data_IF_662255153368
#
_entry.id   IF_662255153368
#
_cell.length_a   1.000
_cell.length_b   1.000
_cell.length_c   1.000
_cell.angle_alpha   90.00
_cell.angle_beta   90.00
_cell.angle_gamma   90.00
#
_symmetry.space_group_name_H-M   'P 1'
#
loop_
_entity.id
_entity.type
_entity.pdbx_description
1 polymer ?
#
# COMPACT_ATOMS: atom_id res chain seq x y z
N UNK A 1 -43.42 63.95 1.70
CA UNK A 1 -41.98 63.88 1.68
C UNK A 1 -41.23 62.48 2.39
N UNK A 2 -41.09 62.77 3.80
CA UNK A 2 -40.31 61.78 4.42
C UNK A 2 -40.84 60.38 4.57
N UNK A 3 -42.73 60.37 4.84
CA UNK A 3 -43.07 59.05 4.38
C UNK A 3 -42.73 58.20 3.32
N UNK A 4 -43.00 59.51 2.08
CA UNK A 4 -42.93 58.59 0.72
C UNK A 4 -41.59 57.86 0.71
N UNK A 5 -40.64 58.09 1.16
CA UNK A 5 -38.94 58.02 1.23
C UNK A 5 -38.82 56.59 1.90
N UNK A 6 -38.98 56.88 3.45
CA UNK A 6 -39.36 55.55 4.37
C UNK A 6 -39.59 54.49 2.85
N UNK A 7 -41.09 54.53 2.34
CA UNK A 7 -41.76 53.65 1.40
C UNK A 7 -40.67 53.32 0.49
N UNK A 8 -40.24 53.86 -0.05
CA UNK A 8 -39.32 53.79 -1.01
C UNK A 8 -38.30 52.86 -0.95
N UNK A 9 -37.51 53.49 0.41
CA UNK A 9 -36.94 52.54 1.49
C UNK A 9 -36.59 50.97 1.45
N UNK A 10 -37.91 50.75 1.82
CA UNK A 10 -38.95 49.89 2.23
C UNK A 10 -38.73 48.85 0.80
N UNK A 11 -39.89 49.31 -0.30
CA UNK A 11 -39.37 48.21 -1.58
C UNK A 11 -38.12 48.27 -1.71
N UNK A 12 -36.91 49.17 -1.58
CA UNK A 12 -35.69 48.61 -1.81
C UNK A 12 -35.02 47.76 -1.45
N UNK A 13 -35.77 47.83 -0.08
CA UNK A 13 -35.02 46.64 0.80
C UNK A 13 -35.66 45.21 0.64
N UNK A 14 -36.64 45.22 0.53
CA UNK A 14 -37.54 44.15 0.59
C UNK A 14 -36.74 43.58 -1.16
N UNK A 15 -36.91 44.38 -2.10
CA UNK A 15 -36.03 44.19 -3.39
C UNK A 15 -34.56 43.41 -3.33
N UNK A 16 -34.32 43.74 -2.27
CA UNK A 16 -32.81 43.26 -1.93
C UNK A 16 -32.61 42.27 -1.47
N UNK A 17 -33.69 42.27 -0.62
CA UNK A 17 -33.47 40.58 0.38
C UNK A 17 -34.19 39.58 -0.47
N UNK A 18 -35.34 40.27 -1.70
CA UNK A 18 -35.71 38.84 -2.24
C UNK A 18 -34.33 38.10 -3.46
N UNK A 19 -33.75 39.50 -3.89
CA UNK A 19 -32.32 39.13 -4.58
C UNK A 19 -31.15 38.62 -3.92
N UNK A 20 -30.76 38.56 -2.62
CA UNK A 20 -30.55 38.25 -2.18
C UNK A 20 -30.72 36.39 -1.38
N UNK A 21 -32.04 36.05 -1.74
CA UNK A 21 -32.66 34.74 -1.07
C UNK A 21 -32.36 34.12 -2.73
N UNK A 22 -32.36 34.84 -3.77
CA UNK A 22 -32.48 33.75 -4.93
C UNK A 22 -31.03 33.62 -5.37
N UNK A 23 -30.07 34.27 -4.88
CA UNK A 23 -28.99 34.03 -4.95
C UNK A 23 -28.41 33.06 -3.93
N UNK A 24 -29.04 33.07 -2.79
CA UNK A 24 -28.34 31.94 -2.17
C UNK A 24 -28.90 30.90 -2.02
N UNK A 25 -30.37 30.80 -2.82
CA UNK A 25 -30.43 29.40 -3.70
C UNK A 25 -30.31 28.97 -4.61
N UNK A 26 -29.51 29.91 -5.29
CA UNK A 26 -28.81 29.34 -6.70
C UNK A 26 -27.39 29.02 -6.18
N UNK A 27 -26.36 29.84 -5.35
CA UNK A 27 -25.71 29.09 -4.34
C UNK A 27 -26.01 27.75 -3.95
N UNK A 28 -27.06 27.16 -2.93
CA UNK A 28 -27.43 26.13 -2.84
C UNK A 28 -27.18 24.50 -3.68
N UNK A 29 -28.06 25.32 -4.41
CA UNK A 29 -28.21 24.46 -6.09
C UNK A 29 -26.91 24.04 -7.10
N UNK A 30 -26.01 25.00 -6.55
CA UNK A 30 -24.58 25.34 -7.28
C UNK A 30 -23.70 23.76 -6.51
N UNK A 31 -24.07 23.99 -5.51
CA UNK A 31 -23.35 23.56 -4.43
C UNK A 31 -23.63 21.87 -4.06
N UNK A 32 -24.94 21.34 -4.58
CA UNK A 32 -25.34 20.25 -4.54
C UNK A 32 -24.85 19.56 -6.14
N UNK A 33 -25.51 20.57 -7.24
CA UNK A 33 -24.61 20.15 -8.38
C UNK A 33 -22.93 19.70 -8.70
N UNK A 34 -21.97 20.31 -7.24
CA UNK A 34 -20.57 20.45 -7.41
C UNK A 34 -20.54 19.05 -6.60
N UNK A 35 -20.91 18.51 -5.53
CA UNK A 35 -20.71 17.12 -4.27
C UNK A 35 -21.39 16.34 -5.63
N UNK A 36 -22.78 16.39 -6.30
CA UNK A 36 -23.25 15.18 -7.49
C UNK A 36 -22.12 14.95 -8.75
N UNK A 37 -21.04 15.99 -9.00
CA UNK A 37 -20.19 15.80 -10.07
C UNK A 37 -19.10 14.89 -9.24
N UNK A 38 -19.12 15.52 -8.05
CA UNK A 38 -17.87 14.87 -7.72
C UNK A 38 -18.06 13.32 -6.95
N UNK A 39 -19.15 13.14 -6.51
CA UNK A 39 -20.00 11.79 -6.23
C UNK A 39 -19.92 10.87 -7.77
N UNK A 40 -20.27 11.19 -9.17
CA UNK A 40 -20.64 10.90 -9.79
C UNK A 40 -19.04 10.29 -10.81
N UNK A 41 -17.85 11.43 -10.62
CA UNK A 41 -16.58 11.34 -10.87
C UNK A 41 -15.83 10.73 -9.89
N UNK A 42 -16.07 10.38 -8.71
CA UNK A 42 -15.45 8.92 -7.71
C UNK A 42 -16.07 8.12 -8.13
N UNK A 43 -16.95 7.95 -8.49
CA UNK A 43 -17.71 6.02 -8.85
C UNK A 43 -17.34 6.06 -9.90
N UNK A 44 -16.69 6.57 -11.14
CA UNK A 44 -16.74 6.01 -12.28
C UNK A 44 -14.68 6.01 -12.15
N UNK A 45 -14.10 7.20 -11.45
CA UNK A 45 -12.98 6.71 -11.38
C UNK A 45 -12.60 5.17 -10.60
N UNK A 46 -13.76 4.47 -9.50
CA UNK A 46 -13.42 3.76 -9.01
C UNK A 46 -13.72 2.09 -9.43
N UNK A 47 -14.78 2.40 -10.50
CA UNK A 47 -15.09 1.12 -11.79
C UNK A 47 -14.42 1.45 -12.37
N UNK A 48 -13.64 2.28 -12.95
CA UNK A 48 -12.05 1.94 -13.84
C UNK A 48 -11.30 1.78 -13.57
N UNK A 49 -10.89 2.04 -12.10
CA UNK A 49 -10.12 1.30 -11.04
C UNK A 49 -9.94 -0.02 -11.29
N UNK A 50 -11.32 -0.90 -10.77
CA UNK A 50 -11.42 -2.25 -10.59
C UNK A 50 -11.57 -2.54 -12.18
N UNK A 51 -11.64 -2.33 -13.42
CA UNK A 51 -11.62 -2.70 -14.24
C UNK A 51 -10.39 -2.67 -15.19
N UNK A 52 -9.61 -1.98 -14.45
CA UNK A 52 -7.89 -2.14 -14.97
C UNK A 52 -7.11 -3.19 -13.86
N UNK A 53 -7.63 -3.02 -13.04
CA UNK A 53 -7.29 -4.96 -11.79
C UNK A 53 -7.64 -5.65 -12.32
N UNK A 54 -8.67 -5.67 -13.24
CA UNK A 54 -9.54 -6.99 -13.61
C UNK A 54 -8.00 -7.33 -15.13
N UNK A 55 -8.34 -6.17 -15.21
CA UNK A 55 -7.60 -6.42 -16.99
C UNK A 55 -5.95 -6.54 -16.84
N UNK A 56 -5.34 -6.25 -15.69
CA UNK A 56 -3.66 -6.39 -15.44
C UNK A 56 -4.12 -8.13 -15.32
N UNK A 57 -5.07 -8.57 -14.23
CA UNK A 57 -5.36 -10.11 -13.71
C UNK A 57 -5.54 -10.65 -15.12
N UNK A 58 -6.30 -10.30 -15.89
CA UNK A 58 -6.44 -11.22 -16.42
C UNK A 58 -5.13 -11.16 -17.69
N UNK A 59 -4.52 -10.35 -17.91
CA UNK A 59 -3.48 -10.26 -18.94
C UNK A 59 -2.13 -10.96 -18.43
N UNK A 60 -1.89 -10.76 -16.95
CA UNK A 60 -0.61 -11.88 -16.36
C UNK A 60 -1.18 -13.67 -16.55
N UNK A 61 -2.59 -13.88 -16.05
CA UNK A 61 -2.74 -14.88 -16.30
C UNK A 61 -2.75 -15.72 -18.01
N UNK A 62 -3.18 -14.93 -19.35
CA UNK A 62 -2.90 -14.89 -19.93
C UNK A 62 -1.41 -15.33 -20.57
N UNK A 63 -0.58 -14.77 -20.03
CA UNK A 63 0.77 -14.85 -19.93
C UNK A 63 1.58 -15.90 -19.18
N UNK A 64 0.85 -16.75 -18.28
CA UNK A 64 1.63 -17.37 -17.46
C UNK A 64 0.73 -18.71 -18.13
N UNK A 65 -0.14 -18.45 -18.71
CA UNK A 65 -0.84 -19.93 -19.36
C UNK A 65 -0.07 -19.59 -21.04
N UNK A 66 0.45 -18.94 -21.49
CA UNK A 66 1.02 -18.86 -23.06
C UNK A 66 2.37 -18.96 -22.60
N UNK A 67 3.01 -18.65 -21.21
CA UNK A 67 4.44 -19.20 -21.59
C UNK A 67 4.69 -20.96 -21.07
N UNK A 68 3.64 -21.43 -19.87
CA UNK A 68 3.02 -22.68 -19.73
C UNK A 68 2.86 -23.52 -21.05
N UNK A 69 1.81 -23.01 -21.72
CA UNK A 69 1.86 -23.87 -23.05
C UNK A 69 2.85 -23.86 -23.93
N UNK A 70 4.18 -22.46 -23.98
CA UNK A 70 4.96 -22.48 -24.99
C UNK A 70 6.45 -23.50 -24.56
N UNK A 71 6.41 -23.72 -23.06
CA UNK A 71 6.98 -24.83 -22.33
C UNK A 71 6.49 -26.49 -22.81
N UNK A 72 5.87 -26.60 -22.90
CA UNK A 72 4.82 -28.08 -23.12
C UNK A 72 5.36 -28.03 -24.77
N UNK A 73 5.34 -27.09 -25.49
CA UNK A 73 5.62 -27.10 -26.81
C UNK A 73 6.87 -27.65 -27.09
N UNK A 74 7.39 -26.70 -26.41
CA UNK A 74 9.04 -27.39 -26.59
C UNK A 74 9.46 -28.40 -25.89
N UNK A 75 9.24 -29.33 -25.20
CA UNK A 75 9.13 -30.13 -24.53
C UNK A 75 8.60 -31.31 -25.52
N UNK A 76 7.39 -31.53 -26.24
CA UNK A 76 7.29 -31.94 -27.35
C UNK A 76 8.06 -32.22 -28.45
N UNK A 77 8.35 -30.95 -28.54
CA UNK A 77 9.48 -30.69 -29.98
C UNK A 77 10.27 -31.53 -29.45
N UNK A 78 11.30 -31.42 -28.28
CA UNK A 78 12.30 -32.22 -27.49
C UNK A 78 12.36 -34.03 -28.26
N UNK A 79 10.88 -33.85 -27.69
CA UNK A 79 10.48 -35.85 -27.97
C UNK A 79 10.81 -35.98 -28.87
N UNK A 80 9.66 -35.19 -30.28
CA UNK A 80 9.54 -35.39 -31.47
C UNK A 80 11.28 -35.48 -32.38
N UNK A 81 11.63 -34.50 -32.02
CA UNK A 81 13.61 -34.66 -32.18
C UNK A 81 14.24 -36.02 -31.80
N UNK A 82 13.67 -36.14 -30.39
CA UNK A 82 14.70 -37.71 -30.07
C UNK A 82 13.91 -38.58 -31.32
N UNK A 83 12.23 -39.05 -30.77
CA UNK A 83 11.89 -40.00 -31.67
C UNK A 83 12.67 -39.92 -33.61
N UNK A 84 12.67 -38.38 -33.58
CA UNK A 84 12.97 -38.53 -35.43
C UNK A 84 14.31 -39.07 -35.41
N UNK A 85 15.37 -38.59 -34.21
CA UNK A 85 16.79 -39.02 -34.62
C UNK A 85 16.88 -40.44 -34.21
N UNK A 86 16.09 -41.52 -33.42
CA UNK A 86 15.64 -43.00 -33.14
C UNK A 86 15.22 -43.63 -34.58
N UNK A 87 14.28 -42.83 -35.11
CA UNK A 87 13.62 -43.40 -36.16
C UNK A 87 15.13 -43.54 -37.51
N UNK A 88 15.73 -42.46 -37.51
CA UNK A 88 16.52 -42.01 -38.64
C UNK A 88 17.80 -43.54 -38.14
N UNK A 89 18.45 -43.16 -36.80
CA UNK A 89 19.22 -44.25 -36.14
C UNK A 89 18.86 -45.86 -36.70
N UNK A 90 17.36 -46.54 -36.42
CA UNK A 90 16.76 -47.43 -36.83
C UNK A 90 16.52 -47.61 -38.18
N UNK A 91 16.38 -46.35 -39.38
CA UNK A 91 16.18 -46.60 -40.37
C UNK A 91 17.83 -47.37 -40.93
N UNK A 92 19.12 -46.05 -40.33
CA UNK A 92 20.48 -46.37 -41.18
C UNK A 92 21.00 -48.00 -40.70
N UNK A 93 20.55 -48.38 -39.26
CA UNK A 93 20.65 -49.93 -38.99
C UNK A 93 19.90 -50.65 -39.54
N UNK A 94 18.74 -50.96 -40.02
CA UNK A 94 17.32 -51.58 -40.53
C UNK A 94 18.33 -51.18 -42.04
N UNK A 95 18.94 -50.25 -42.77
CA UNK A 95 19.20 -50.20 -43.98
C UNK A 95 20.85 -51.21 -44.07
N UNK A 96 20.03 -52.26 -44.12
CA UNK A 96 21.13 -53.56 -44.84
C UNK A 96 22.25 -52.82 -45.71
N UNK A 97 23.15 -53.23 -45.20
CA UNK A 97 24.32 -52.11 -46.22
C UNK A 97 23.83 -53.02 -47.01
N UNK A 98 24.22 -52.33 -48.19
CA UNK A 98 24.14 -52.82 -49.90
C UNK A 98 25.84 -52.97 -50.00
N UNK A 99 25.70 -54.33 -49.85
CA UNK A 99 26.64 -55.43 -50.81
C UNK A 99 26.65 -55.28 -51.68
N UNK A 100 27.02 -55.06 -52.59
CA UNK A 100 27.34 -55.64 -54.46
C UNK A 100 25.98 -56.65 -54.68
N UNK A 101 25.16 -56.44 -55.57
CA UNK A 101 24.27 -57.10 -55.70
C UNK A 101 25.05 -58.64 -55.91
N UNK A 102 26.38 -58.80 -56.61
CA UNK A 102 27.21 -60.31 -57.27
C UNK A 102 27.54 -60.76 -55.75
N UNK A 103 27.42 -60.02 -54.54
CA UNK A 103 28.32 -60.87 -53.63
C UNK A 103 26.87 -61.31 -52.49
N UNK A 104 25.74 -60.71 -52.72
CA UNK A 104 24.39 -60.99 -52.37
C UNK A 104 23.79 -62.54 -52.73
N UNK A 105 24.14 -62.67 -54.25
CA UNK A 105 23.68 -63.89 -54.96
C UNK A 105 24.52 -64.98 -54.54
N UNK A 106 26.00 -64.69 -54.68
CA UNK A 106 26.97 -65.62 -53.79
C UNK A 106 26.59 -65.97 -52.71
N UNK A 107 26.37 -65.04 -51.49
CA UNK A 107 26.46 -65.85 -50.29
C UNK A 107 24.84 -65.66 -50.33
N UNK A 108 24.01 -65.79 -50.37
CA UNK A 108 22.10 -66.19 -50.53
C UNK A 108 22.38 -67.84 -51.03
N UNK A 109 23.18 -68.32 -51.48
CA UNK A 109 23.33 -69.69 -52.14
C UNK A 109 24.18 -70.29 -51.52
N UNK A 110 25.09 -69.84 -50.65
CA UNK A 110 26.20 -70.51 -49.35
C UNK A 110 25.45 -70.16 -48.05
N UNK A 111 24.53 -69.34 -48.33
CA UNK A 111 23.86 -69.11 -46.54
C UNK A 111 22.49 -70.14 -46.66
N UNK A 112 21.87 -70.71 -47.56
CA UNK A 112 20.76 -71.36 -47.77
C UNK A 112 21.05 -72.48 -47.19
N UNK A 113 22.30 -73.15 -47.52
CA UNK A 113 23.28 -74.08 -47.52
C UNK A 113 23.57 -74.19 -45.77
N UNK A 114 24.16 -73.01 -45.70
CA UNK A 114 24.63 -72.92 -44.28
C UNK A 114 24.14 -72.92 -42.81
N UNK A 115 22.35 -72.18 -43.19
CA UNK A 115 21.75 -71.90 -42.43
C UNK A 115 21.13 -73.36 -42.20
N UNK A 116 20.77 -74.32 -42.81
CA UNK A 116 19.94 -75.74 -42.68
C UNK A 116 21.30 -76.53 -42.12
N UNK A 117 22.62 -75.90 -41.98
CA UNK A 117 23.46 -76.96 -41.01
C UNK A 117 23.26 -75.80 -40.15
N UNK A 118 23.66 -74.43 -39.73
CA UNK A 118 23.55 -74.19 -38.37
C UNK A 118 22.31 -73.81 -37.63
N UNK A 119 21.29 -74.35 -38.43
CA UNK A 119 20.13 -74.24 -37.69
C UNK A 119 20.00 -75.78 -37.07
N UNK A 120 20.57 -76.80 -37.49
CA UNK A 120 20.93 -78.08 -37.06
C UNK A 120 22.11 -78.08 -35.88
N UNK A 121 23.35 -77.47 -36.33
CA UNK A 121 24.53 -77.43 -35.52
C UNK A 121 23.93 -76.19 -34.01
N UNK A 122 22.87 -75.31 -33.96
CA UNK A 122 22.25 -73.99 -32.82
C UNK A 122 21.26 -74.74 -32.42
N UNK A 123 20.39 -75.91 -33.47
CA UNK A 123 19.53 -76.68 -32.07
C UNK A 123 20.19 -77.90 -31.64
N UNK A 124 21.74 -78.52 -31.95
CA UNK A 124 21.98 -79.36 -31.49
C UNK A 124 23.20 -78.86 -30.27
N UNK A 125 24.05 -77.34 -30.49
CA UNK A 125 24.44 -76.88 -29.71
C UNK A 125 23.55 -76.36 -28.18
N UNK A 126 22.56 -75.79 -28.80
CA UNK A 126 21.36 -75.41 -28.03
C UNK A 126 21.25 -76.65 -27.11
N UNK A 127 21.04 -77.51 -27.42
CA UNK A 127 20.56 -79.05 -26.34
C UNK A 127 21.88 -79.31 -25.68
N UNK A 128 22.79 -79.61 -26.11
CA UNK A 128 24.49 -79.56 -26.03
C UNK A 128 24.65 -78.89 -24.60
N UNK A 129 24.66 -77.70 -24.96
CA UNK A 129 24.35 -76.27 -23.96
C UNK A 129 23.31 -76.92 -22.41
N UNK A 130 21.97 -77.20 -23.01
CA UNK A 130 20.78 -76.93 -22.26
C UNK A 130 21.01 -78.61 -21.04
N UNK A 131 21.79 -79.61 -21.68
CA UNK A 131 22.35 -80.70 -21.08
C UNK A 131 23.66 -80.67 -19.99
N UNK A 132 24.16 -79.72 -20.61
CA UNK A 132 25.44 -79.62 -19.63
C UNK A 132 25.14 -78.50 -18.45
N UNK A 133 24.05 -78.02 -18.38
CA UNK A 133 23.60 -77.19 -17.16
C UNK A 133 22.71 -77.75 -16.61
N UNK A 134 21.94 -78.71 -17.04
CA UNK A 134 20.90 -79.51 -16.38
C UNK A 134 22.06 -80.78 -15.37
N UNK A 135 23.06 -81.29 -16.38
CA UNK A 135 24.00 -81.76 -15.49
C UNK A 135 24.87 -81.25 -14.64
N UNK A 136 25.21 -79.91 -14.43
CA UNK A 136 25.29 -79.40 -13.13
C UNK A 136 24.34 -78.83 -12.36
N UNK A 137 23.20 -78.57 -12.56
CA UNK A 137 22.47 -78.58 -11.60
C UNK A 137 21.89 -79.89 -11.01
N UNK A 138 22.08 -80.81 -11.88
CA UNK A 138 21.94 -82.33 -11.30
C UNK A 138 23.02 -82.39 -9.88
N UNK A 139 24.71 -82.23 -10.52
CA UNK A 139 25.72 -82.35 -9.78
C UNK A 139 25.16 -81.38 -8.22
N UNK A 140 25.04 -80.20 -8.61
CA UNK A 140 24.50 -79.05 -6.84
C UNK A 140 23.76 -79.89 -5.79
N UNK A 141 22.42 -80.28 -6.86
CA UNK A 141 20.98 -80.51 -5.98
C UNK A 141 20.96 -81.89 -5.63
N UNK A 142 21.67 -82.87 -6.41
CA UNK A 142 21.83 -83.74 -5.52
C UNK A 142 20.41 -85.20 -6.32
N UNK A 143 19.34 -84.59 -6.52
CA UNK A 143 18.89 -85.63 -7.03
C UNK A 143 18.36 -86.32 -8.64
N UNK A 144 18.40 -87.28 -8.60
CA UNK A 144 18.19 -88.29 -9.70
C UNK A 144 17.07 -88.00 -10.59
N UNK A 145 16.28 -87.73 -10.08
CA UNK A 145 14.70 -87.76 -10.54
C UNK A 145 14.32 -86.72 -11.27
N UNK A 146 14.37 -86.40 -13.01
CA UNK A 146 14.43 -85.29 -13.63
C UNK A 146 13.09 -84.34 -13.35
N UNK A 147 12.17 -85.28 -13.44
CA UNK A 147 10.57 -84.90 -12.63
C UNK A 147 10.49 -83.88 -11.29
N UNK A 148 11.07 -84.84 -10.31
CA UNK A 148 10.94 -84.19 -9.10
C UNK A 148 11.94 -83.12 -8.70
N UNK A 149 12.81 -83.08 -9.96
CA UNK A 149 13.44 -81.85 -9.71
C UNK A 149 12.85 -80.59 -10.41
N UNK A 150 12.58 -80.72 -11.42
CA UNK A 150 11.35 -79.55 -12.26
C UNK A 150 10.04 -79.21 -11.40
N UNK A 151 9.74 -80.16 -10.31
CA UNK A 151 8.57 -79.49 -9.61
C UNK A 151 9.14 -78.76 -8.37
N UNK A 152 10.21 -79.35 -8.23
CA UNK A 152 10.79 -78.37 -7.32
C UNK A 152 11.53 -76.99 -7.45
N UNK A 153 11.93 -76.90 -8.80
CA UNK A 153 12.40 -75.50 -9.12
C UNK A 153 11.09 -74.70 -9.51
N UNK A 154 9.83 -75.33 -10.28
CA UNK A 154 8.86 -74.74 -9.94
C UNK A 154 8.58 -74.12 -8.86
N UNK A 155 8.21 -74.70 -7.82
CA UNK A 155 8.08 -74.51 -6.35
C UNK A 155 8.81 -73.15 -5.77
N UNK A 156 10.31 -73.11 -6.14
CA UNK A 156 11.00 -72.63 -6.05
C UNK A 156 11.05 -71.27 -6.44
N UNK A 157 10.92 -71.32 -8.17
CA UNK A 157 10.53 -70.25 -8.80
C UNK A 157 9.43 -69.23 -8.44
N UNK A 158 8.10 -70.26 -7.79
CA UNK A 158 6.66 -69.84 -7.48
C UNK A 158 6.67 -68.54 -6.88
N UNK A 159 7.93 -69.09 -5.59
CA UNK A 159 8.35 -68.77 -4.56
C UNK A 159 8.76 -67.86 -4.40
N UNK A 160 9.96 -67.61 -5.59
CA UNK A 160 10.68 -66.07 -5.99
C UNK A 160 10.18 -65.41 -6.46
N UNK A 161 9.20 -66.04 -7.67
CA UNK A 161 8.33 -65.18 -7.89
C UNK A 161 7.28 -64.58 -7.12
N UNK A 162 6.63 -64.41 -6.62
CA UNK A 162 6.26 -64.35 -5.34
C UNK A 162 6.67 -62.98 -4.68
N UNK A 163 7.99 -63.55 -4.35
CA UNK A 163 8.97 -62.72 -3.57
C UNK A 163 9.33 -61.07 -4.37
N UNK A 164 9.64 -61.43 -5.63
CA UNK A 164 9.99 -60.27 -6.53
C UNK A 164 8.40 -59.48 -6.80
N UNK A 165 7.85 -60.11 -6.71
CA UNK A 165 6.11 -59.42 -7.14
C UNK A 165 6.03 -58.55 -5.34
N UNK A 166 6.27 -58.91 -4.28
CA UNK A 166 6.27 -58.51 -2.82
C UNK A 166 7.27 -56.97 -2.86
N UNK A 167 8.47 -57.62 -2.89
CA UNK A 167 9.88 -56.25 -3.43
C UNK A 167 9.29 -55.54 -4.24
N UNK A 168 8.51 -55.96 -5.27
CA UNK A 168 8.41 -54.71 -6.21
C UNK A 168 7.11 -53.57 -5.38
N UNK A 169 6.07 -54.76 -5.03
CA UNK A 169 5.03 -54.19 -4.29
C UNK A 169 5.79 -53.14 -2.59
N UNK A 170 6.60 -53.34 -1.98
CA UNK A 170 7.01 -52.45 -1.16
C UNK A 170 7.57 -51.83 -1.40
N UNK A 171 8.62 -51.47 -2.80
CA UNK A 171 9.20 -50.38 -3.64
C UNK A 171 8.68 -49.54 -4.20
N UNK A 172 7.07 -49.85 -4.55
CA UNK A 172 6.00 -48.98 -5.21
C UNK A 172 5.61 -47.98 -3.79
N UNK A 173 5.57 -48.90 -2.45
CA UNK A 173 4.56 -48.14 -1.12
C UNK A 173 6.20 -47.27 -0.85
N UNK A 174 7.21 -48.10 -0.93
CA UNK A 174 8.39 -46.42 -0.53
C UNK A 174 8.41 -45.43 -1.38
N UNK A 175 8.15 -45.69 -2.73
CA UNK A 175 8.27 -44.54 -3.98
C UNK A 175 7.29 -43.54 -3.33
N UNK A 176 5.39 -43.94 -3.08
CA UNK A 176 4.90 -43.58 -2.47
C UNK A 176 4.64 -42.80 -1.40
N UNK A 177 5.79 -43.36 -0.25
CA UNK A 177 5.79 -42.60 1.14
C UNK A 177 6.84 -41.61 0.78
N UNK A 178 7.42 -41.95 -0.08
CA UNK A 178 8.56 -40.66 -0.10
C UNK A 178 7.96 -39.43 -1.03
N UNK A 179 6.86 -40.06 -2.02
CA UNK A 179 6.75 -38.83 -2.71
C UNK A 179 5.69 -37.64 -1.29
N UNK A 180 5.28 -38.35 -0.55
CA UNK A 180 3.75 -37.94 0.26
C UNK A 180 4.79 -37.55 1.42
N UNK A 181 5.71 -37.96 1.82
CA UNK A 181 6.88 -37.18 2.85
C UNK A 181 7.76 -35.76 2.14
N UNK A 182 7.89 -35.91 0.64
CA UNK A 182 8.12 -34.68 -0.12
C UNK A 182 6.80 -33.84 0.16
N UNK A 183 5.72 -34.22 -0.13
CA UNK A 183 5.21 -33.20 -0.36
C UNK A 183 4.45 -32.07 1.51
N UNK A 184 4.37 -33.24 2.23
CA UNK A 184 4.28 -33.06 3.61
C UNK A 184 5.55 -31.76 3.68
N UNK A 185 6.24 -32.22 3.68
CA UNK A 185 7.57 -30.97 4.28
C UNK A 185 7.59 -29.67 3.10
N UNK A 186 7.22 -29.84 1.62
CA UNK A 186 6.83 -29.02 0.92
C UNK A 186 5.89 -27.51 1.76
N UNK A 187 4.46 -28.40 2.15
CA UNK A 187 3.46 -27.55 2.50
C UNK A 187 3.78 -27.37 3.91
N UNK A 188 4.61 -28.11 5.08
CA UNK A 188 5.61 -27.12 6.29
C UNK A 188 5.90 -25.84 5.69
N UNK A 189 7.05 -26.11 4.93
CA UNK A 189 7.78 -24.28 4.66
C UNK A 189 6.76 -23.85 3.84
N UNK A 190 5.70 -23.97 2.97
CA UNK A 190 4.77 -23.16 3.02
C UNK A 190 3.91 -22.34 3.65
N UNK A 191 3.81 -23.32 4.81
CA UNK A 191 2.93 -22.94 6.21
C UNK A 191 4.08 -22.06 6.92
N UNK A 192 5.31 -22.24 7.23
CA UNK A 192 6.43 -21.46 7.60
C UNK A 192 6.63 -19.67 7.09
N UNK A 193 6.72 -20.25 5.75
CA UNK A 193 6.82 -18.67 5.31
C UNK A 193 5.60 -18.14 5.55
N UNK A 194 4.02 -18.35 5.02
CA UNK A 194 2.94 -17.94 5.83
C UNK A 194 2.94 -17.75 7.07
N UNK A 195 3.77 -17.99 7.99
CA UNK A 195 3.65 -17.78 9.59
C UNK A 195 4.81 -16.78 9.54
N UNK A 196 5.70 -16.50 9.27
CA UNK A 196 6.97 -15.28 9.25
C UNK A 196 5.70 -14.15 8.29
N UNK A 197 5.26 -14.29 7.09
CA UNK A 197 4.63 -12.82 7.05
C UNK A 197 3.99 -12.30 7.70
N UNK A 198 2.84 -13.50 8.40
CA UNK A 198 1.58 -12.95 9.44
C UNK A 198 2.25 -12.44 10.25
N UNK A 199 3.09 -13.28 10.67
CA UNK A 199 4.07 -12.47 11.87
C UNK A 199 4.26 -11.11 12.01
N UNK A 200 5.11 -10.93 10.73
CA UNK A 200 5.78 -8.95 10.28
C UNK A 200 4.61 -8.61 10.51
N UNK A 201 3.46 -8.77 9.65
CA UNK A 201 2.75 -8.13 9.65
C UNK A 201 1.83 -7.84 11.39
N UNK A 202 1.59 -8.54 12.33
CA UNK A 202 1.35 -8.52 13.26
C UNK A 202 1.85 -7.60 14.31
N UNK A 203 3.10 -7.91 13.91
CA UNK A 203 4.64 -6.79 14.18
C UNK A 203 3.90 -5.36 14.39
N UNK A 204 4.25 -4.89 12.42
CA UNK A 204 4.17 -3.95 12.01
C UNK A 204 2.77 -3.27 13.28
N UNK A 205 1.48 -4.27 13.06
CA UNK A 205 0.03 -3.46 12.96
C UNK A 205 0.34 -3.31 15.14
N UNK A 206 1.22 -4.11 15.97
CA UNK A 206 1.23 -3.76 16.89
C UNK A 206 1.84 -2.57 17.17
N UNK A 207 3.07 -2.35 16.65
CA UNK A 207 4.02 -1.17 16.71
C UNK A 207 3.10 -0.17 16.09
N UNK A 208 2.10 -0.21 15.06
CA UNK A 208 1.58 1.03 14.75
C UNK A 208 0.07 1.28 15.69
N UNK A 209 -0.24 0.22 16.86
CA UNK A 209 -0.94 0.42 17.72
C UNK A 209 -0.44 0.82 19.40
N UNK A 210 0.67 0.62 19.27
CA UNK A 210 1.77 1.37 20.87
C UNK A 210 2.01 2.58 20.25
N UNK A 211 2.42 3.03 18.90
CA UNK A 211 2.84 4.65 18.53
C UNK A 211 1.36 5.16 18.82
N UNK A 212 0.08 4.66 18.21
CA UNK A 212 -1.23 5.83 18.80
C UNK A 212 -1.77 5.66 19.58
N UNK A 213 -1.64 4.45 20.59
CA UNK A 213 -1.71 4.70 22.17
C UNK A 213 -0.67 5.27 22.86
N UNK A 214 1.00 5.53 22.42
CA UNK A 214 1.63 6.56 23.32
C UNK A 214 1.32 8.07 22.54
N UNK A 215 1.04 8.18 21.54
CA UNK A 215 0.43 9.25 21.24
C UNK A 215 -1.07 10.26 21.47
N UNK A 216 -1.76 9.64 21.86
CA UNK A 216 -3.29 9.10 22.53
C UNK A 216 -3.01 9.74 23.98
N UNK A 217 -2.05 9.18 25.12
CA UNK A 217 -1.79 9.33 26.06
C UNK A 217 -1.23 10.53 26.22
N UNK A 218 0.07 11.25 25.43
CA UNK A 218 0.64 11.81 25.15
C UNK A 218 -0.47 13.62 25.15
N UNK A 219 -1.21 13.04 24.40
CA UNK A 219 -2.38 14.13 24.68
C UNK A 219 -3.36 14.47 25.70
N UNK A 220 -3.63 12.94 25.99
CA UNK A 220 -4.26 12.99 27.44
C UNK A 220 -3.72 13.78 28.75
N UNK A 221 -2.47 13.35 29.10
CA UNK A 221 -1.53 13.84 29.96
C UNK A 221 -1.61 15.53 29.77
N UNK A 222 -1.43 16.01 28.11
CA UNK A 222 -1.28 17.32 28.21
C UNK A 222 -2.82 18.35 28.53
N UNK A 223 -3.83 17.23 28.12
CA UNK A 223 -5.13 18.16 28.54
C UNK A 223 -5.43 17.61 29.79
N UNK A 224 -5.08 16.89 31.11
CA UNK A 224 -4.90 17.04 32.14
C UNK A 224 -4.37 17.90 32.48
N UNK A 225 -2.48 17.84 32.73
CA UNK A 225 -2.02 19.09 32.92
C UNK A 225 -2.91 20.16 33.03
N UNK A 226 -3.47 21.02 31.64
CA UNK A 226 -4.17 21.92 31.33
C UNK A 226 -5.31 22.47 32.02
N UNK A 227 -6.17 20.89 32.43
CA UNK A 227 -6.91 21.26 33.01
C UNK A 227 -6.87 20.91 34.92
N UNK A 228 -5.62 20.70 35.03
CA UNK A 228 -5.17 20.71 36.45
C UNK A 228 -4.67 22.26 36.89
N UNK A 229 -4.27 23.23 35.61
CA UNK A 229 -3.64 24.38 36.01
C UNK A 229 -5.16 25.08 36.00
N UNK A 230 -6.11 24.87 35.19
CA UNK A 230 -7.10 25.61 35.14
C UNK A 230 -7.61 24.95 36.52
N UNK A 231 -7.99 24.37 37.16
CA UNK A 231 -8.37 24.48 38.01
C UNK A 231 -8.12 24.64 39.54
N UNK A 232 -7.04 24.73 39.66
CA UNK A 232 -5.95 25.71 40.60
C UNK A 232 -6.62 26.92 40.30
N UNK A 233 -6.14 27.90 38.86
CA UNK A 233 -6.96 29.19 38.93
C UNK A 233 -8.20 29.26 39.75
N UNK A 234 -9.05 28.23 39.18
CA UNK A 234 -10.48 28.40 39.99
C UNK A 234 -10.45 28.54 41.22
N UNK A 235 -9.77 27.39 42.31
CA UNK A 235 -9.62 27.45 43.43
C UNK A 235 -9.66 28.67 44.23
N UNK A 236 -8.45 29.47 43.51
CA UNK A 236 -7.75 30.45 44.09
C UNK A 236 -8.64 31.67 43.86
N UNK A 237 -9.71 31.68 42.66
CA UNK A 237 -10.77 32.65 42.35
C UNK A 237 -11.65 32.54 43.44
N UNK A 238 -12.25 30.97 43.64
CA UNK A 238 -13.10 30.86 44.89
C UNK A 238 -12.62 31.46 46.29
N UNK A 239 -11.16 31.33 46.92
CA UNK A 239 -10.80 31.44 47.80
C UNK A 239 -10.87 33.00 47.88
N UNK A 240 -10.53 33.85 47.01
CA UNK A 240 -10.81 35.23 46.65
C UNK A 240 -11.96 36.12 46.95
N UNK A 241 -12.89 35.17 46.14
CA UNK A 241 -14.02 35.30 46.26
C UNK A 241 -15.15 35.54 47.70
N UNK A 242 -14.45 34.23 48.17
CA UNK A 242 -15.14 34.08 49.62
C UNK A 242 -14.13 35.25 50.57
N UNK A 243 -13.05 35.47 50.49
CA UNK A 243 -12.27 36.50 50.91
C UNK A 243 -13.08 37.79 51.07
N UNK A 244 -13.44 38.38 49.89
CA UNK A 244 -14.15 39.46 49.57
C UNK A 244 -15.48 39.49 50.12
N UNK A 245 -15.92 38.64 50.09
CA UNK A 245 -17.46 38.21 50.20
C UNK A 245 -17.42 38.41 52.19
N UNK A 246 -16.61 38.08 52.92
CA UNK A 246 -16.60 38.16 54.36
C UNK A 246 -15.83 39.58 54.31
N UNK A 247 -15.23 40.09 53.89
CA UNK A 247 -14.56 41.32 54.22
C UNK A 247 -15.62 42.70 54.09
N UNK A 248 -15.97 42.58 52.61
CA UNK A 248 -17.70 43.36 52.56
C UNK A 248 -18.54 43.55 53.71
N UNK A 249 -18.51 42.51 53.77
CA UNK A 249 -19.64 42.33 55.24
C UNK A 249 -21.00 41.93 54.47
N UNK A 250 -20.87 41.48 53.36
CA UNK A 250 -22.02 40.93 52.74
C UNK A 250 -23.04 40.24 53.90
N UNK A 251 -24.42 40.05 53.41
CA UNK A 251 -25.03 39.66 54.53
C UNK A 251 -25.30 37.74 54.06
N UNK A 252 -25.08 37.15 54.31
CA UNK A 252 -24.77 35.64 54.43
C UNK A 252 -25.99 34.91 54.30
N UNK A 253 -27.22 35.43 54.66
CA UNK A 253 -28.87 35.49 55.22
C UNK A 253 -29.73 35.32 53.82
N UNK A 254 -29.04 36.58 52.87
CA UNK A 254 -29.52 36.66 51.81
C UNK A 254 -29.55 35.54 50.84
N UNK A 255 -28.09 34.51 50.94
CA UNK A 255 -27.57 33.83 50.44
C UNK A 255 -27.78 32.16 50.52
N UNK A 256 -28.22 32.13 51.82
CA UNK A 256 -28.61 30.89 52.44
C UNK A 256 -30.09 30.61 52.61
N UNK A 257 -31.12 31.77 52.35
CA UNK A 257 -32.18 31.68 51.82
C UNK A 257 -32.52 30.90 50.12
N UNK A 258 -31.31 31.40 49.63
CA UNK A 258 -31.25 31.18 47.83
C UNK A 258 -30.76 29.59 47.55
N UNK A 259 -29.28 29.60 48.49
CA UNK A 259 -28.81 28.14 48.55
C UNK A 259 -28.84 27.24 49.17
N UNK A 260 -29.99 26.25 49.52
CA UNK A 260 -30.75 25.72 50.02
C UNK A 260 -29.69 24.64 50.84
N UNK A 261 -28.25 24.13 50.49
CA UNK A 261 -27.41 23.35 50.68
C UNK A 261 -26.54 23.26 50.88
N UNK A 262 -25.29 24.15 50.77
CA UNK A 262 -23.80 24.61 51.06
C UNK A 262 -23.13 25.48 51.33
N UNK A 263 -22.32 25.41 52.74
CA UNK A 263 -22.07 26.19 53.09
C UNK A 263 -20.28 26.96 52.61
N UNK A 264 -19.90 27.40 51.38
CA UNK A 264 -19.22 27.94 50.50
C UNK A 264 -19.57 28.62 48.88
N UNK A 265 -18.15 28.52 48.31
CA UNK A 265 -18.09 28.92 47.36
C UNK A 265 -18.19 28.31 46.20
N UNK A 266 -18.96 27.44 45.67
CA UNK A 266 -19.11 26.05 44.80
C UNK A 266 -18.56 26.89 43.29
N UNK A 267 -18.20 26.04 42.45
CA UNK A 267 -18.31 26.50 41.03
C UNK A 267 -19.84 26.68 40.56
N UNK A 268 -21.07 26.37 40.56
CA UNK A 268 -22.41 26.94 40.52
C UNK A 268 -22.92 28.36 41.22
N UNK A 269 -21.89 28.41 42.11
CA UNK A 269 -23.02 29.76 43.32
C UNK A 269 -22.11 30.53 42.68
N UNK A 270 -20.77 30.79 42.37
CA UNK A 270 -19.44 31.46 42.17
C UNK A 270 -20.38 33.00 41.32
N UNK A 271 -20.62 32.49 40.37
CA UNK A 271 -21.10 34.19 39.95
C UNK A 271 -22.52 34.45 40.66
N UNK A 272 -23.04 33.85 42.00
CA UNK A 272 -24.28 34.69 42.64
C UNK A 272 -23.49 35.22 43.85
N UNK A 273 -22.20 35.16 44.20
CA UNK A 273 -21.91 35.92 45.35
C UNK A 273 -20.89 36.82 44.50
N UNK A 274 -20.60 36.63 43.08
CA UNK A 274 -19.73 37.99 42.39
C UNK A 274 -21.22 38.81 42.60
N UNK A 275 -22.18 38.74 41.83
CA UNK A 275 -23.17 39.59 42.18
C UNK A 275 -23.91 40.18 43.00
N UNK A 276 -23.84 39.93 43.96
CA UNK A 276 -24.23 40.39 45.90
C UNK A 276 -23.19 40.87 46.41
N UNK A 277 -22.23 40.18 46.02
CA UNK A 277 -20.74 41.36 46.10
C UNK A 277 -21.00 42.85 45.61
N UNK A 278 -21.16 42.44 44.32
CA UNK A 278 -21.20 43.72 43.35
C UNK A 278 -22.15 44.82 43.87
N UNK A 279 -23.51 44.08 44.01
CA UNK A 279 -24.62 45.12 44.78
C UNK A 279 -24.28 45.47 46.12
N UNK A 280 -23.77 44.87 47.10
CA UNK A 280 -23.06 45.61 48.04
C UNK A 280 -22.10 46.68 48.13
N UNK A 281 -20.71 46.33 47.12
CA UNK A 281 -20.05 47.28 46.39
C UNK A 281 -20.85 48.22 46.05
N UNK A 282 -21.57 48.58 44.98
CA UNK A 282 -21.95 49.58 44.37
C UNK A 282 -22.85 50.38 45.56
N UNK A 283 -23.59 50.17 46.96
CA UNK A 283 -23.96 50.85 47.76
C UNK A 283 -23.38 51.32 48.64
N UNK A 284 -22.29 50.41 48.88
CA UNK A 284 -20.88 50.92 50.06
C UNK A 284 -20.14 52.25 48.77
N UNK A 285 -20.15 52.23 47.35
CA UNK A 285 -19.69 53.44 46.93
C UNK A 285 -20.55 54.37 46.55
N UNK A 286 -21.58 54.66 46.45
CA UNK A 286 -22.79 55.18 46.60
C UNK A 286 -22.58 55.96 48.03
N UNK A 287 -22.99 55.60 49.00
CA UNK A 287 -22.51 55.59 50.47
C UNK A 287 -21.26 56.82 50.22
N UNK A 288 -20.27 56.37 50.85
CA UNK A 288 -19.24 56.81 50.08
C UNK A 288 -19.53 58.26 49.34
N UNK A 289 -19.52 58.53 47.71
CA UNK A 289 -19.98 59.41 47.05
C UNK A 289 -20.95 60.26 47.57
N UNK A 290 -21.96 60.16 48.57
CA UNK A 290 -22.78 61.26 49.47
C UNK A 290 -22.24 61.99 50.07
N UNK A 291 -21.41 60.80 50.84
CA UNK A 291 -20.46 61.79 52.33
C UNK A 291 -19.41 62.42 51.66
N UNK A 292 -18.76 62.34 50.80
CA UNK A 292 -18.03 63.62 50.08
C UNK A 292 -18.33 64.51 49.35
N UNK A 293 -19.90 64.15 48.67
CA UNK A 293 -20.26 65.48 48.27
C UNK A 293 -20.96 66.42 49.39
N UNK A 294 -21.41 65.54 50.52
CA UNK A 294 -21.63 66.48 51.59
C UNK A 294 -20.18 67.34 52.22
N UNK A 295 -19.32 66.46 52.27
CA UNK A 295 -17.62 67.29 52.25
C UNK A 295 -17.57 68.40 51.98
N UNK A 296 -17.58 68.09 50.63
CA UNK A 296 -16.92 69.08 49.53
C UNK A 296 -18.24 70.51 49.10
N UNK A 297 -19.54 70.37 49.14
CA UNK A 297 -20.21 71.51 48.83
C UNK A 297 -20.46 71.92 47.74
N UNK A 298 -19.80 70.70 46.81
CA UNK A 298 -20.22 70.35 45.49
C UNK A 298 -21.76 69.46 44.88
N UNK A 299 -22.27 70.11 44.08
CA UNK A 299 -23.72 69.56 43.49
C UNK A 299 -23.50 68.15 42.98
N UNK A 300 -24.32 67.05 43.69
CA UNK A 300 -24.91 65.55 43.59
C UNK A 300 -24.56 65.34 41.55
N UNK A 301 -24.55 65.83 40.75
CA UNK A 301 -24.90 65.30 40.00
C UNK A 301 -23.13 65.41 38.89
N UNK A 302 -22.33 65.71 39.42
CA UNK A 302 -21.20 66.15 39.00
C UNK A 302 -19.78 65.10 39.07
N UNK A 303 -20.12 64.27 40.21
CA UNK A 303 -19.11 63.38 40.86
C UNK A 303 -19.42 61.63 40.76
N UNK A 304 -20.39 61.56 40.02
CA UNK A 304 -20.55 59.67 39.81
C UNK A 304 -20.03 59.87 38.78
N UNK A 305 -18.39 59.94 38.32
CA UNK A 305 -17.85 58.94 37.67
C UNK A 305 -17.62 57.45 38.85
N UNK A 306 -17.59 55.94 38.14
CA UNK A 306 -17.16 54.86 38.72
C UNK A 306 -18.44 54.44 39.12
N UNK A 307 -19.66 53.99 39.70
CA UNK A 307 -20.27 52.89 39.51
C UNK A 307 -20.11 51.52 38.74
N UNK A 308 -19.74 50.70 39.59
CA UNK A 308 -18.96 49.51 39.06
C UNK A 308 -20.04 48.83 38.09
N UNK A 309 -19.89 49.01 36.64
CA UNK A 309 -20.91 48.89 35.85
C UNK A 309 -20.98 49.52 34.48
N UNK A 310 -20.46 51.18 34.88
CA UNK A 310 -19.95 52.15 33.79
C UNK A 310 -19.30 51.69 33.01
N UNK A 311 -18.88 50.71 32.40
CA UNK A 311 -17.92 50.70 31.03
C UNK A 311 -16.90 52.17 30.81
N UNK A 312 -15.60 51.50 29.93
CA UNK A 312 -14.86 52.73 29.70
C UNK A 312 -15.65 54.02 29.04
N UNK A 313 -15.73 55.30 30.09
CA UNK A 313 -16.26 56.41 29.28
C UNK A 313 -15.53 56.72 28.23
N UNK A 314 -15.53 56.10 26.51
CA UNK A 314 -15.46 57.02 25.61
C UNK A 314 -13.71 56.56 25.21
N UNK A 315 -13.31 56.57 24.42
CA UNK A 315 -11.74 56.41 23.80
C UNK A 315 -10.92 57.38 24.14
N UNK A 316 -10.13 57.40 24.92
CA UNK A 316 -9.26 58.43 25.56
C UNK A 316 -8.45 58.79 23.93
N UNK A 317 -7.84 59.55 24.02
CA UNK A 317 -6.86 60.28 22.94
C UNK A 317 -5.73 59.00 22.53
N UNK A 318 -6.10 58.26 20.90
CA UNK A 318 -5.21 57.64 20.90
C UNK A 318 -3.61 57.64 21.48
N UNK A 319 -3.37 57.03 22.52
CA UNK A 319 -1.98 56.67 22.48
C UNK A 319 -1.19 55.79 21.41
N UNK A 320 -0.29 55.87 20.76
CA UNK A 320 0.29 55.71 19.52
C UNK A 320 1.20 54.34 20.49
N UNK A 321 0.98 53.57 20.74
CA UNK A 321 1.95 52.38 21.42
C UNK A 321 2.34 52.19 20.23
N UNK A 322 3.83 52.76 19.36
CA UNK A 322 4.55 52.08 18.36
C UNK A 322 4.99 50.25 19.42
N UNK A 323 4.83 49.67 18.76
CA UNK A 323 5.12 48.11 18.96
C UNK A 323 6.61 48.34 18.06
N UNK A 324 7.75 47.54 19.06
CA UNK A 324 9.41 47.95 18.66
C UNK A 324 8.95 46.95 17.78
N UNK A 325 9.89 47.30 16.52
CA UNK A 325 9.97 46.81 15.41
C UNK A 325 10.87 45.20 15.34
N UNK A 326 9.92 44.03 15.31
CA UNK A 326 11.21 42.82 15.59
C UNK A 326 10.85 42.36 14.21
N UNK A 327 12.47 42.96 13.52
CA UNK A 327 12.88 42.85 12.32
C UNK A 327 14.27 42.98 11.96
N UNK A 328 14.90 42.50 13.27
CA UNK A 328 16.63 42.53 13.39
C UNK A 328 17.13 41.38 14.04
N UNK A 329 16.27 40.24 14.24
CA UNK A 329 17.43 39.26 15.06
C UNK A 329 17.07 38.05 14.35
N UNK A 330 16.94 37.35 12.91
CA UNK A 330 17.30 36.03 13.07
C UNK A 330 18.26 35.44 12.43
N UNK A 331 18.90 34.91 13.23
CA UNK A 331 20.06 34.03 13.03
C UNK A 331 20.08 32.96 12.05
N UNK A 332 20.58 32.87 10.65
CA UNK A 332 20.49 31.72 9.71
C UNK A 332 19.84 30.11 10.03
N UNK A 333 20.11 29.51 11.49
CA UNK A 333 20.26 28.40 11.70
C UNK A 333 18.93 27.45 12.24
N UNK A 334 17.63 28.44 12.28
CA UNK A 334 16.55 27.70 12.96
C UNK A 334 15.77 27.35 12.47
N UNK A 335 16.21 25.92 11.33
CA UNK A 335 14.73 24.65 10.85
C UNK A 335 13.28 25.27 11.37
N UNK A 336 12.92 25.69 10.68
CA UNK A 336 11.01 26.09 11.32
C UNK A 336 10.58 24.72 11.00
N UNK A 337 9.85 24.38 12.02
CA UNK A 337 9.32 22.94 12.52
C UNK A 337 7.61 23.56 11.63
N UNK A 338 7.25 22.86 11.11
CA UNK A 338 5.84 23.38 9.64
C UNK A 338 4.71 22.69 10.28
N UNK A 339 5.16 22.52 11.66
CA UNK A 339 3.47 22.35 12.86
C UNK A 339 2.50 23.38 12.61
N UNK A 340 2.47 24.59 12.57
CA UNK A 340 1.28 25.26 13.12
C UNK A 340 1.25 26.18 11.79
N UNK A 341 1.52 25.81 11.04
CA UNK A 341 0.67 26.22 9.53
C UNK A 341 -0.34 25.77 8.80
N UNK A 342 -0.72 24.36 9.32
CA UNK A 342 -1.68 23.36 8.66
C UNK A 342 -2.77 23.93 9.25
N UNK A 343 -3.09 24.91 10.25
CA UNK A 343 -4.01 25.12 10.44
C UNK A 343 -5.13 26.21 10.24
N UNK A 344 -4.59 27.08 9.25
CA UNK A 344 -4.94 28.44 9.04
C UNK A 344 -5.52 27.98 7.18
N UNK A 345 -6.70 28.73 6.93
CA UNK A 345 -7.41 28.18 6.00
C UNK A 345 -6.84 29.34 4.48
N UNK A 346 -5.81 28.54 3.94
CA UNK A 346 -4.95 28.99 2.84
C UNK A 346 -5.41 30.05 1.63
N UNK A 347 -4.80 31.06 1.43
CA UNK A 347 -5.94 32.02 0.37
C UNK A 347 -5.79 31.25 -1.42
N UNK A 348 -6.44 31.57 -2.05
CA UNK A 348 -6.42 30.86 -3.36
C UNK A 348 -5.12 31.65 -4.01
N UNK A 349 -4.15 32.43 -4.17
CA UNK A 349 -3.12 32.72 -4.45
C UNK A 349 -2.23 31.99 -3.86
N UNK A 350 -1.78 31.90 -2.27
CA UNK A 350 -0.52 30.74 -1.83
C UNK A 350 -0.88 28.99 -2.46
N UNK A 351 -2.29 28.94 -2.48
CA UNK A 351 -2.79 27.65 -3.01
C UNK A 351 -2.10 27.06 -4.66
N UNK A 352 -2.36 28.62 -5.60
CA UNK A 352 -2.18 28.45 -6.64
C UNK A 352 -0.44 28.29 -6.85
N UNK A 353 0.08 29.10 -5.97
CA UNK A 353 1.54 29.34 -5.72
C UNK A 353 2.45 27.66 -5.18
N UNK A 354 1.38 27.12 -4.15
CA UNK A 354 2.46 25.99 -3.87
C UNK A 354 1.83 24.72 -4.81
N UNK A 355 0.64 24.70 -5.48
CA UNK A 355 0.25 23.50 -6.52
C UNK A 355 1.29 23.97 -7.64
N UNK A 356 2.06 25.38 -7.89
CA UNK A 356 2.72 25.42 -9.11
C UNK A 356 4.39 24.68 -8.70
N UNK A 357 4.62 24.80 -7.28
CA UNK A 357 6.16 24.92 -6.92
C UNK A 357 5.93 23.18 -6.85
N UNK A 358 4.84 22.62 -6.49
CA UNK A 358 4.77 21.17 -6.30
C UNK A 358 4.71 20.40 -8.38
N UNK A 359 4.30 21.35 -9.05
CA UNK A 359 4.90 20.96 -10.52
C UNK A 359 5.89 21.27 -10.54
N UNK A 360 6.51 22.27 -10.24
CA UNK A 360 7.98 22.67 -10.67
C UNK A 360 8.83 21.31 -10.29
N UNK A 361 8.19 21.20 -8.97
CA UNK A 361 9.66 20.00 -8.42
C UNK A 361 9.12 18.70 -8.72
N UNK A 362 8.17 18.28 -8.95
CA UNK A 362 7.63 17.33 -10.01
C UNK A 362 8.66 17.29 -11.27
N UNK A 363 8.42 18.14 -12.27
CA UNK A 363 9.51 18.47 -13.39
C UNK A 363 10.65 17.99 -12.89
N UNK A 364 11.43 18.70 -12.26
CA UNK A 364 13.09 18.60 -11.68
C UNK A 364 13.44 16.99 -11.11
N UNK A 365 12.47 16.53 -10.59
CA UNK A 365 12.53 15.11 -10.36
C UNK A 365 12.77 14.37 -11.95
N UNK A 366 11.48 14.66 -12.89
CA UNK A 366 11.40 13.73 -13.67
C UNK A 366 12.51 14.16 -14.43
N UNK A 367 13.42 15.28 -14.38
CA UNK A 367 14.52 15.43 -15.73
C UNK A 367 15.48 15.05 -14.95
N UNK A 368 15.73 14.96 -13.17
CA UNK A 368 16.94 14.27 -12.98
C UNK A 368 16.53 12.69 -12.94
N UNK A 369 15.25 11.65 -12.79
CA UNK A 369 15.48 10.42 -13.39
C UNK A 369 15.75 10.20 -14.77
N UNK A 370 15.28 10.88 -15.89
CA UNK A 370 15.47 10.80 -17.47
C UNK A 370 17.30 11.20 -17.43
N UNK A 371 17.55 12.34 -16.71
CA UNK A 371 19.75 11.91 -16.78
C UNK A 371 20.13 11.15 -16.11
N UNK A 372 19.68 10.25 -14.83
CA UNK A 372 19.82 9.15 -14.00
C UNK A 372 20.00 7.75 -15.38
N UNK A 373 18.54 7.81 -16.31
CA UNK A 373 18.48 6.95 -17.02
C UNK A 373 19.15 6.83 -18.61
N UNK A 374 19.92 7.88 -18.64
CA UNK A 374 21.08 8.18 -19.80
C UNK A 374 22.17 7.96 -19.78
N UNK A 375 22.53 7.90 -18.25
CA UNK A 375 24.25 7.60 -18.14
C UNK A 375 24.11 5.76 -17.72
N UNK A 376 23.08 4.99 -17.88
CA UNK A 376 22.84 3.61 -17.81
C UNK A 376 22.74 2.62 -18.81
N UNK A 377 22.82 3.39 -20.15
CA UNK A 377 22.90 2.49 -21.50
C UNK A 377 24.92 2.29 -22.11
N UNK A 378 24.55 1.16 -22.31
CA UNK A 378 26.24 0.76 -22.24
C UNK A 378 26.57 1.09 -23.83
N UNK A 379 27.78 1.97 -24.12
CA UNK A 379 28.99 1.98 -24.81
C UNK A 379 29.15 0.86 -25.38
N UNK A 380 28.55 0.85 -26.36
CA UNK A 380 28.87 -0.42 -27.52
C UNK A 380 30.43 0.15 -28.13
N UNK A 381 31.52 -0.75 -27.82
CA UNK A 381 33.08 -0.48 -28.32
C UNK A 381 32.82 -0.79 -29.95
N UNK A 382 32.73 0.64 -30.99
CA UNK A 382 32.82 -0.23 -32.37
C UNK A 382 34.16 0.25 -32.41
N UNK A 383 35.23 -0.22 -32.79
CA UNK A 383 36.20 -0.86 -33.74
C UNK A 383 36.91 0.13 -34.37
N UNK A 384 37.41 1.37 -34.66
CA UNK A 384 38.14 1.71 -35.81
C UNK A 384 38.55 0.62 -36.29
N UNK A 385 38.94 0.44 -37.85
CA UNK A 385 39.34 -0.32 -38.61
C UNK A 385 39.44 0.55 -39.89
N UNK A 386 41.11 1.32 -39.99
CA UNK A 386 41.18 2.39 -41.12
C UNK A 386 41.27 1.29 -41.99
N UNK A 387 40.89 1.28 -43.33
CA UNK A 387 41.58 1.21 -44.43
C UNK A 387 41.28 2.25 -45.78
N UNK A 388 42.57 2.73 -46.18
CA UNK A 388 42.60 3.90 -47.10
C UNK A 388 42.34 3.18 -48.54
N UNK A 389 41.88 3.71 -49.61
CA UNK A 389 42.31 3.69 -50.66
C UNK A 389 41.49 4.90 -51.24
N UNK A 390 42.01 5.67 -52.03
CA UNK A 390 42.02 6.98 -53.14
C UNK A 390 41.47 6.29 -54.70
N UNK A 391 40.45 7.37 -54.62
CA UNK A 391 40.52 7.99 -56.20
C UNK A 391 40.27 7.42 -57.58
N UNK A 392 39.83 8.28 -58.42
CA UNK A 392 39.18 8.70 -59.73
C UNK A 392 37.70 8.21 -60.18
N UNK A 393 37.03 8.70 -60.68
CA UNK A 393 36.89 9.76 -61.50
C UNK A 393 35.79 9.79 -62.61
N UNK A 394 35.24 11.50 -62.92
CA UNK A 394 34.11 11.40 -63.85
C UNK A 394 32.72 11.43 -63.50
N UNK A 395 32.22 12.25 -63.75
CA UNK A 395 31.97 13.23 -64.56
C UNK A 395 30.80 13.16 -65.77
N UNK A 396 29.60 13.12 -65.76
CA UNK A 396 28.71 13.35 -66.56
C UNK A 396 27.56 13.47 -65.68
N UNK A 397 26.74 14.91 -65.80
CA UNK A 397 26.09 15.60 -66.91
C UNK A 397 24.67 15.04 -66.86
N UNK A 398 23.67 16.14 -66.54
CA UNK A 398 21.70 15.44 -66.71
C UNK A 398 20.88 16.18 -65.96
N UNK A 399 20.69 17.56 -66.39
CA UNK A 399 20.11 18.24 -65.78
C UNK A 399 18.22 17.24 -65.87
N UNK A 400 17.51 18.00 -65.64
CA UNK A 400 15.99 17.28 -65.00
C UNK A 400 15.41 17.85 -66.14
N UNK A 401 13.56 17.45 -66.22
CA UNK A 401 12.80 17.84 -66.29
C UNK A 401 11.69 17.44 -65.58
N UNK A 402 11.01 18.72 -65.14
CA UNK A 402 9.38 18.86 -64.17
C UNK A 402 8.16 18.05 -65.45
N UNK A 403 7.33 17.27 -64.90
CA UNK A 403 6.37 17.44 -65.37
C UNK A 403 5.36 16.48 -64.84
N UNK A 404 4.35 17.02 -63.10
CA UNK A 404 2.74 17.39 -63.59
C UNK A 404 2.61 16.30 -64.56
N UNK A 405 1.19 15.88 -63.61
CA UNK A 405 0.27 15.46 -63.93
C UNK A 405 0.12 14.25 -64.09
N UNK A 406 -0.66 13.37 -63.02
CA UNK A 406 -2.21 13.27 -63.03
C UNK A 406 -2.92 13.00 -61.72
#
# INVERSE_FOLDING_TARGET
LLRSEIDNLRNERERFENLSRKSESELRELRAQLVECIERSVTSYDQRKDANAKAILLQTKAETDKSASEAEMRELERQISHDRKLRDFMKLKSQERQEDEELVTYRKRKEAEATEKRRKEKEEHSVEAYESKFKRIQEISGEQDLDKLVDKFIEVEDKNFALFNYVNELNNQIETLQEQIADIKKEIHRFEGQGVELEEQRQRLREQIEDRCSRSNGLADEYEEKTRGARKILDQCRAGVDSLFKKIGCDRRQIENLLQSHDGVTEDNVLRYLGIIEERTNELLTAQATINAKEQNIPLRERAPNLIGDGPTGPAPHVQVHLPNTDDRRDPDEREDKGEEELKPLTREELKQRALEQVKNLERKALQEQNKYADMAPTTTREKSSATMSRTGGGETGKPPTSRGR
#
